data_IF_395256859377
#
_entry.id   IF_395256859377
#
_cell.length_a   1.000
_cell.length_b   1.000
_cell.length_c   1.000
_cell.angle_alpha   90.00
_cell.angle_beta   90.00
_cell.angle_gamma   90.00
#
_symmetry.space_group_name_H-M   'P 1'
#
loop_
_entity.id
_entity.type
_entity.pdbx_description
1 polymer ?
#
# COMPACT_ATOMS: atom_id res chain seq x y z
N UNK A 1 23.64 40.76 15.15
CA UNK A 1 22.48 40.55 16.27
C UNK A 1 22.27 41.38 16.49
N UNK A 2 21.44 42.62 16.57
CA UNK A 2 20.62 43.76 16.98
C UNK A 2 19.44 42.90 17.60
N UNK A 3 18.59 44.34 18.54
CA UNK A 3 17.73 44.00 19.21
C UNK A 3 16.63 44.13 17.27
N UNK A 4 15.53 42.64 17.89
CA UNK A 4 14.78 42.66 16.54
C UNK A 4 15.19 41.49 15.83
N UNK A 5 16.55 41.00 15.54
CA UNK A 5 16.75 39.89 14.92
C UNK A 5 16.05 38.59 15.19
N UNK A 6 15.74 37.97 14.27
CA UNK A 6 15.21 36.36 14.38
C UNK A 6 16.60 35.68 14.40
N UNK A 7 16.35 34.74 15.48
CA UNK A 7 17.45 33.90 15.51
C UNK A 7 16.45 32.23 16.04
N UNK A 8 17.79 31.41 15.58
CA UNK A 8 17.39 30.29 16.05
C UNK A 8 18.70 29.48 16.98
N UNK A 9 18.30 28.50 18.01
CA UNK A 9 19.64 27.63 18.68
C UNK A 9 20.19 26.84 17.65
N UNK A 10 21.45 26.67 17.53
CA UNK A 10 22.03 25.77 16.55
C UNK A 10 21.71 24.49 17.65
N UNK A 11 22.04 24.16 18.66
CA UNK A 11 21.45 22.56 19.13
C UNK A 11 20.61 22.27 19.64
N UNK A 12 19.38 23.33 19.30
CA UNK A 12 17.94 23.00 19.85
C UNK A 12 17.00 23.98 18.96
N UNK A 13 15.83 22.87 18.72
CA UNK A 13 14.43 23.31 17.95
C UNK A 13 13.92 24.87 18.40
N UNK A 14 14.65 25.72 18.86
CA UNK A 14 14.10 27.01 19.31
C UNK A 14 14.52 28.09 18.94
N UNK A 15 13.50 28.90 18.48
CA UNK A 15 13.70 30.11 17.29
C UNK A 15 12.84 31.37 18.28
N UNK A 16 13.60 32.75 17.89
CA UNK A 16 13.01 33.32 18.50
C UNK A 16 13.00 34.92 17.63
N UNK A 17 12.89 36.14 18.59
CA UNK A 17 13.05 37.31 18.10
C UNK A 17 13.88 37.88 19.35
N UNK A 18 15.39 38.62 19.09
CA UNK A 18 15.81 39.01 20.02
C UNK A 18 15.26 40.36 20.72
N UNK A 19 15.55 39.87 22.07
CA UNK A 19 14.80 41.35 22.65
C UNK A 19 15.53 42.05 23.72
N UNK A 20 16.48 41.89 24.38
CA UNK A 20 18.04 42.43 24.65
C UNK A 20 19.35 41.66 24.28
N UNK A 21 20.14 42.49 24.63
CA UNK A 21 21.60 41.71 24.36
C UNK A 21 22.52 42.51 24.94
N UNK A 22 22.74 41.89 26.37
CA UNK A 22 23.65 42.22 27.79
C UNK A 22 24.87 41.50 27.50
N UNK A 23 25.52 42.40 26.90
CA UNK A 23 27.12 42.05 26.38
C UNK A 23 27.14 40.64 25.60
N UNK A 24 27.76 39.16 26.44
CA UNK A 24 28.10 37.94 25.29
C UNK A 24 26.64 37.09 25.60
N UNK A 25 25.38 37.58 26.37
CA UNK A 25 24.54 36.57 26.80
C UNK A 25 23.32 37.84 25.80
N UNK A 26 22.60 37.10 24.86
CA UNK A 26 21.51 37.79 24.46
C UNK A 26 20.26 36.79 24.47
N UNK A 27 19.32 38.02 24.80
CA UNK A 27 18.19 37.69 25.48
C UNK A 27 16.82 37.45 24.20
N UNK A 28 16.23 36.09 23.68
CA UNK A 28 15.40 36.12 22.72
C UNK A 28 13.86 35.36 23.44
N UNK A 29 12.83 35.93 22.77
CA UNK A 29 11.79 35.42 23.13
C UNK A 29 10.45 34.63 21.84
N UNK A 30 10.29 33.31 22.11
CA UNK A 30 9.86 32.68 20.99
C UNK A 30 8.28 32.88 20.80
N UNK A 31 8.05 32.06 19.91
CA UNK A 31 6.57 32.10 19.55
C UNK A 31 5.59 31.83 20.43
N UNK A 32 5.87 31.57 21.38
CA UNK A 32 4.93 31.28 22.57
C UNK A 32 5.14 32.06 24.07
N UNK A 33 5.95 33.12 23.71
CA UNK A 33 6.10 34.40 24.82
C UNK A 33 7.21 34.11 25.63
N UNK A 34 7.67 32.88 26.16
CA UNK A 34 8.89 32.58 26.71
C UNK A 34 9.99 33.27 26.53
N UNK A 35 10.80 33.85 27.63
CA UNK A 35 12.11 34.92 27.26
C UNK A 35 12.94 33.76 27.72
N UNK A 36 14.03 33.54 26.20
CA UNK A 36 15.02 32.58 26.84
C UNK A 36 16.82 33.17 26.42
N UNK A 37 17.60 32.98 27.62
CA UNK A 37 19.31 33.68 27.48
C UNK A 37 19.96 32.21 27.08
N UNK A 38 20.25 33.07 25.89
CA UNK A 38 21.52 31.93 25.23
C UNK A 38 22.83 33.22 25.23
N UNK A 39 23.97 32.40 25.18
CA UNK A 39 25.64 32.94 24.70
C UNK A 39 25.27 33.40 23.13
N UNK A 40 25.65 34.31 22.64
CA UNK A 40 25.62 34.65 21.24
C UNK A 40 26.50 33.75 20.16
N UNK A 41 27.46 32.66 21.06
CA UNK A 41 28.29 31.72 19.93
C UNK A 41 26.76 30.87 19.89
N UNK A 42 25.84 30.35 20.44
CA UNK A 42 25.05 29.37 20.54
C UNK A 42 23.78 30.21 19.42
N UNK A 43 23.75 31.13 18.80
CA UNK A 43 22.90 31.44 18.63
C UNK A 43 23.01 31.96 16.95
N UNK A 44 22.09 31.32 16.04
CA UNK A 44 22.53 31.66 14.26
C UNK A 44 21.45 32.74 13.99
N UNK A 45 21.50 33.76 13.61
CA UNK A 45 20.80 34.86 12.34
C UNK A 45 19.65 33.81 11.64
N UNK A 46 18.79 34.02 11.25
CA UNK A 46 17.59 33.08 10.59
C UNK A 46 17.66 34.17 9.52
N UNK A 47 18.52 34.31 8.68
CA UNK A 47 18.38 34.46 7.28
C UNK A 47 17.35 34.41 6.38
N UNK A 48 16.55 34.99 6.12
CA UNK A 48 15.28 34.14 4.98
C UNK A 48 15.92 34.76 3.59
N UNK A 49 16.92 35.07 3.32
CA UNK A 49 17.67 35.25 2.17
C UNK A 49 17.90 33.82 1.71
N UNK A 50 18.71 32.84 2.24
CA UNK A 50 19.66 32.02 2.13
C UNK A 50 18.51 30.81 0.70
N UNK A 51 17.33 30.74 1.51
CA UNK A 51 16.76 29.89 0.40
C UNK A 51 16.07 30.31 -0.76
N UNK A 52 16.26 31.65 -0.66
CA UNK A 52 15.28 31.94 -2.16
C UNK A 52 15.98 30.96 -3.55
N UNK A 53 17.05 30.85 -3.75
CA UNK A 53 17.49 30.28 -4.89
C UNK A 53 17.53 28.96 -5.32
N UNK A 54 17.35 28.48 -4.25
CA UNK A 54 17.21 26.80 -4.52
C UNK A 54 16.11 26.67 -5.51
N UNK A 55 16.43 26.56 -6.37
CA UNK A 55 15.60 25.66 -7.88
C UNK A 55 15.55 24.76 -7.63
N UNK A 56 14.41 23.99 -6.80
CA UNK A 56 14.30 22.48 -6.54
C UNK A 56 14.19 22.02 -8.04
N UNK A 57 14.80 21.70 -8.86
CA UNK A 57 14.78 21.13 -10.08
C UNK A 57 14.81 19.10 -9.78
N UNK A 58 13.12 19.02 -9.70
CA UNK A 58 13.05 17.96 -9.66
C UNK A 58 13.24 16.84 -11.08
N UNK A 59 14.59 16.37 -10.82
CA UNK A 59 14.46 15.57 -12.31
C UNK A 59 13.61 14.38 -11.90
N UNK A 60 12.81 14.31 -12.98
CA UNK A 60 11.55 13.49 -13.02
C UNK A 60 12.39 12.02 -13.20
N UNK A 61 11.93 10.99 -11.82
CA UNK A 61 12.60 9.89 -11.88
C UNK A 61 12.31 9.53 -13.73
N UNK A 62 13.44 8.30 -14.14
CA UNK A 62 13.05 7.75 -15.14
C UNK A 62 12.09 6.98 -14.43
N UNK A 63 10.97 6.68 -15.32
CA UNK A 63 9.26 5.94 -15.11
C UNK A 63 10.22 4.17 -15.13
N UNK A 64 10.65 3.76 -14.68
CA UNK A 64 11.08 2.37 -14.60
C UNK A 64 9.91 1.79 -16.51
N UNK A 65 10.35 1.41 -17.25
CA UNK A 65 9.32 0.95 -18.17
C UNK A 65 9.76 -0.30 -17.76
N UNK A 66 9.09 -0.91 -17.10
CA UNK A 66 8.49 -2.41 -16.56
C UNK A 66 8.05 -3.04 -18.21
N UNK A 67 8.98 -3.85 -18.72
CA UNK A 67 9.03 -4.76 -19.13
C UNK A 67 7.37 -5.36 -19.77
N UNK A 68 6.70 -4.67 -20.41
CA UNK A 68 5.27 -5.56 -20.75
C UNK A 68 5.18 -7.07 -21.10
N UNK A 69 6.57 -7.41 -21.37
CA UNK A 69 6.83 -8.80 -21.62
C UNK A 69 6.59 -9.17 -19.99
N UNK A 70 6.92 -8.98 -19.35
CA UNK A 70 6.37 -9.81 -17.46
C UNK A 70 5.40 -9.37 -16.93
N UNK A 71 4.62 -8.59 -17.97
CA UNK A 71 2.76 -8.65 -16.80
C UNK A 71 2.38 -10.39 -17.10
N UNK A 72 2.78 -10.94 -15.95
CA UNK A 72 2.24 -12.20 -15.58
C UNK A 72 0.67 -11.61 -15.25
N UNK A 73 -0.33 -11.41 -16.26
CA UNK A 73 -1.57 -11.36 -16.40
C UNK A 73 -1.88 -12.59 -16.17
N UNK A 74 -2.50 -12.99 -14.70
CA UNK A 74 -2.74 -14.02 -14.38
C UNK A 74 -4.65 -14.11 -14.74
N UNK A 75 -5.18 -15.09 -15.51
CA UNK A 75 -6.75 -14.88 -15.20
C UNK A 75 -7.05 -14.78 -13.65
N UNK A 76 -7.88 -13.75 -13.26
CA UNK A 76 -8.78 -13.94 -11.89
C UNK A 76 -10.55 -14.57 -12.25
N UNK A 77 -10.55 -15.47 -11.34
CA UNK A 77 -11.74 -15.93 -11.17
C UNK A 77 -12.23 -15.48 -10.01
N UNK A 78 -13.51 -14.75 -9.85
CA UNK A 78 -14.11 -14.39 -8.57
C UNK A 78 -15.31 -15.28 -8.45
N UNK A 79 -15.37 -16.29 -7.41
CA UNK A 79 -16.65 -16.88 -6.89
C UNK A 79 -17.47 -16.03 -6.35
N UNK A 80 -17.26 -14.80 -5.68
CA UNK A 80 -18.31 -14.59 -4.72
C UNK A 80 -19.70 -14.68 -6.09
N UNK A 81 -20.85 -14.69 -5.36
CA UNK A 81 -21.92 -15.44 -5.92
C UNK A 81 -22.87 -14.11 -6.63
N UNK A 82 -22.75 -12.98 -6.08
CA UNK A 82 -22.77 -11.37 -6.90
C UNK A 82 -22.35 -11.52 -8.14
N UNK A 83 -21.28 -11.95 -8.33
CA UNK A 83 -20.44 -11.65 -9.72
C UNK A 83 -20.78 -12.68 -10.22
N UNK A 84 -21.54 -13.66 -10.18
CA UNK A 84 -22.31 -15.35 -11.10
C UNK A 84 -23.46 -14.77 -11.25
N UNK A 85 -24.26 -14.20 -11.02
CA UNK A 85 -25.72 -13.99 -11.43
C UNK A 85 -26.23 -12.78 -10.96
N UNK A 86 -26.92 -12.44 -11.66
CA UNK A 86 -28.11 -11.02 -12.01
C UNK A 86 -28.82 -10.78 -10.70
N UNK A 87 -29.50 -11.48 -10.19
CA UNK A 87 -30.59 -12.19 -8.97
C UNK A 87 -29.83 -12.76 -7.38
N UNK A 88 -29.25 -12.26 -6.99
CA UNK A 88 -28.54 -13.48 -6.19
C UNK A 88 -29.41 -14.05 -4.76
N UNK A 89 -30.65 -13.33 -4.65
CA UNK A 89 -31.66 -14.14 -3.92
C UNK A 89 -32.91 -14.98 -3.97
N UNK A 90 -32.60 -15.00 -5.89
CA UNK A 90 -33.45 -16.61 -6.01
C UNK A 90 -33.18 -17.75 -6.08
N UNK A 91 -31.95 -18.22 -5.39
CA UNK A 91 -31.17 -19.13 -5.21
C UNK A 91 -31.08 -19.52 -3.82
N UNK A 92 -31.34 -20.94 -3.52
CA UNK A 92 -31.08 -21.41 -2.55
C UNK A 92 -29.35 -22.27 -2.26
N UNK A 93 -28.92 -21.51 -0.97
CA UNK A 93 -27.89 -21.89 -0.97
C UNK A 93 -26.80 -23.30 -1.26
N UNK A 94 -28.04 -24.53 -1.46
CA UNK A 94 -27.27 -25.34 -2.56
C UNK A 94 -27.44 -25.44 -4.28
N UNK A 95 -27.93 -24.43 -4.75
CA UNK A 95 -27.86 -24.00 -6.10
C UNK A 95 -26.57 -23.04 -6.19
N UNK A 96 -26.37 -22.04 -5.59
CA UNK A 96 -25.25 -21.01 -5.34
C UNK A 96 -23.91 -21.80 -5.18
N UNK A 97 -23.74 -23.32 -4.62
CA UNK A 97 -22.42 -23.17 -4.25
C UNK A 97 -22.31 -24.76 -5.28
N UNK A 98 -23.57 -24.56 -6.16
CA UNK A 98 -23.43 -25.63 -7.53
C UNK A 98 -23.11 -24.86 -8.95
N UNK A 99 -23.88 -23.69 -9.07
CA UNK A 99 -23.00 -22.62 -9.51
C UNK A 99 -21.68 -21.96 -9.69
N UNK A 100 -21.36 -22.21 -8.69
CA UNK A 100 -19.93 -21.61 -8.24
C UNK A 100 -19.47 -22.55 -8.74
N UNK A 101 -19.51 -24.07 -8.21
CA UNK A 101 -18.55 -24.92 -9.21
C UNK A 101 -18.33 -25.41 -10.24
N UNK A 102 -19.72 -25.11 -11.07
CA UNK A 102 -20.14 -25.23 -12.56
C UNK A 102 -19.30 -24.19 -12.81
N UNK A 103 -18.93 -23.09 -12.77
CA UNK A 103 -18.14 -22.02 -12.82
C UNK A 103 -16.29 -21.92 -13.02
N UNK A 104 -16.03 -22.75 -11.78
CA UNK A 104 -14.89 -23.27 -11.17
C UNK A 104 -14.79 -23.61 -12.47
N UNK A 105 -14.78 -24.51 -12.83
CA UNK A 105 -15.04 -26.09 -13.84
C UNK A 105 -14.66 -25.40 -15.30
N UNK A 106 -15.61 -24.67 -15.49
CA UNK A 106 -15.89 -24.78 -16.80
C UNK A 106 -14.21 -23.46 -17.18
N UNK A 107 -14.09 -22.76 -16.12
CA UNK A 107 -12.81 -22.15 -16.22
C UNK A 107 -11.26 -22.58 -16.16
N UNK A 108 -11.63 -23.60 -15.17
CA UNK A 108 -10.29 -24.44 -15.16
C UNK A 108 -10.10 -25.16 -17.07
N UNK A 109 -11.33 -25.53 -17.58
CA UNK A 109 -10.79 -26.08 -18.82
C UNK A 109 -10.62 -24.96 -19.34
N UNK A 110 -11.63 -23.58 -19.78
CA UNK A 110 -10.98 -22.67 -20.60
C UNK A 110 -9.76 -22.28 -20.22
N UNK A 111 -8.90 -22.06 -18.94
CA UNK A 111 -7.18 -21.70 -19.17
C UNK A 111 -6.93 -22.93 -19.70
N UNK A 112 -6.61 -24.03 -19.51
CA UNK A 112 -6.16 -25.42 -20.50
C UNK A 112 -6.48 -25.37 -21.88
N UNK A 113 -7.62 -25.28 -22.45
CA UNK A 113 -8.07 -24.61 -23.68
C UNK A 113 -7.27 -23.26 -24.25
N UNK A 114 -6.62 -22.53 -23.55
CA UNK A 114 -6.13 -21.28 -23.92
C UNK A 114 -4.95 -21.42 -23.63
N UNK A 115 -4.42 -22.13 -23.30
CA UNK A 115 -2.85 -22.90 -22.88
C UNK A 115 -2.36 -21.18 -21.38
N UNK A 116 -3.31 -20.83 -20.56
CA UNK A 116 -3.56 -20.05 -19.47
C UNK A 116 -2.28 -20.42 -18.58
N UNK A 117 -1.07 -19.78 -18.22
CA UNK A 117 -0.46 -20.32 -17.62
C UNK A 117 -0.39 -20.24 -15.69
N UNK A 118 -1.75 -19.33 -15.35
CA UNK A 118 -1.69 -19.12 -14.71
C UNK A 118 -3.42 -18.53 -14.12
N UNK A 119 -4.02 -19.10 -13.28
CA UNK A 119 -5.56 -18.68 -12.28
C UNK A 119 -5.18 -18.34 -11.21
N UNK A 120 -5.69 -17.51 -10.67
CA UNK A 120 -5.97 -16.89 -9.42
C UNK A 120 -7.72 -16.75 -8.72
N UNK A 121 -8.21 -17.41 -8.07
CA UNK A 121 -9.22 -18.09 -7.41
C UNK A 121 -9.44 -17.60 -6.56
N UNK A 122 -11.03 -16.39 -6.45
CA UNK A 122 -11.49 -15.62 -5.35
C UNK A 122 -12.57 -16.30 -4.97
N UNK A 123 -12.47 -16.70 -3.48
CA UNK A 123 -13.37 -17.43 -2.97
C UNK A 123 -13.96 -17.01 -1.60
N UNK A 124 -13.27 -15.82 -1.56
CA UNK A 124 -13.41 -15.21 0.14
C UNK A 124 -13.33 -15.96 1.26
N UNK A 125 -13.16 -16.17 2.50
CA UNK A 125 -13.34 -16.35 3.98
C UNK A 125 -14.07 -17.00 4.12
N UNK A 126 -15.26 -16.80 4.09
CA UNK A 126 -16.53 -17.34 4.56
C UNK A 126 -16.70 -18.40 5.65
N UNK A 127 -17.35 -19.22 5.75
CA UNK A 127 -17.47 -20.28 6.46
C UNK A 127 -16.70 -21.77 5.81
N UNK A 128 -15.82 -21.88 5.10
CA UNK A 128 -14.94 -22.88 4.74
C UNK A 128 -15.83 -23.01 3.94
N UNK A 129 -17.26 -23.56 3.29
CA UNK A 129 -17.94 -24.51 2.52
C UNK A 129 -17.35 -24.14 1.19
N UNK A 130 -16.96 -23.04 0.96
CA UNK A 130 -16.52 -22.60 -0.65
C UNK A 130 -15.19 -22.85 -1.09
N UNK A 131 -14.20 -22.95 0.21
CA UNK A 131 -12.82 -23.40 0.22
C UNK A 131 -12.60 -24.48 -0.05
N UNK A 132 -13.65 -25.11 0.80
CA UNK A 132 -13.54 -26.78 0.70
C UNK A 132 -14.30 -27.21 -0.41
N UNK A 133 -14.84 -27.05 -1.37
CA UNK A 133 -15.60 -27.35 -2.67
C UNK A 133 -14.35 -26.75 -3.46
N UNK A 134 -13.72 -25.57 -3.72
CA UNK A 134 -12.73 -25.12 -4.37
C UNK A 134 -11.49 -26.06 -4.35
N UNK A 135 -11.12 -26.65 -3.02
CA UNK A 135 -9.81 -27.30 -3.10
C UNK A 135 -10.15 -28.68 -3.22
N UNK A 136 -11.60 -29.47 -3.33
CA UNK A 136 -11.78 -31.00 -3.78
C UNK A 136 -11.55 -30.86 -5.39
N UNK A 137 -12.25 -29.75 -6.12
CA UNK A 137 -12.12 -29.63 -7.06
C UNK A 137 -10.27 -29.66 -8.21
N UNK A 138 -9.83 -28.63 -7.47
CA UNK A 138 -8.41 -28.80 -8.03
C UNK A 138 -7.57 -29.75 -7.65
N UNK A 139 -7.86 -30.84 -6.09
CA UNK A 139 -7.40 -32.24 -6.06
C UNK A 139 -7.51 -33.07 -6.76
N UNK A 140 -8.87 -33.30 -8.04
CA UNK A 140 -9.49 -33.67 -8.67
C UNK A 140 -8.59 -33.71 -10.41
N UNK A 141 -8.01 -32.21 -9.95
CA UNK A 141 -7.23 -32.25 -11.53
C UNK A 141 -6.19 -32.26 -11.55
N UNK A 142 -5.61 -32.86 -12.79
CA UNK A 142 -4.38 -32.95 -13.32
C UNK A 142 -3.30 -31.83 -13.88
N UNK A 143 -2.09 -32.38 -13.96
CA UNK A 143 -1.06 -31.41 -14.25
C UNK A 143 -1.10 -29.82 -13.82
N UNK A 144 -1.70 -30.05 -12.51
CA UNK A 144 -1.72 -28.45 -11.67
C UNK A 144 -1.09 -28.34 -10.48
N UNK A 145 0.11 -26.94 -9.99
CA UNK A 145 0.07 -26.78 -9.00
C UNK A 145 -1.11 -25.82 -8.45
N UNK A 146 -1.21 -26.14 -7.06
CA UNK A 146 -1.73 -25.06 -6.47
C UNK A 146 -1.55 -24.49 -5.22
N UNK A 147 -1.65 -23.16 -4.64
CA UNK A 147 -1.40 -22.51 -3.38
C UNK A 147 -1.85 -21.24 -3.05
N UNK A 148 -2.07 -20.95 -1.84
CA UNK A 148 -2.75 -20.13 -1.11
C UNK A 148 -1.72 -19.06 -0.98
N UNK A 149 -2.36 -17.83 -1.39
CA UNK A 149 -1.67 -16.52 -1.32
C UNK A 149 -1.02 -16.32 -0.56
N UNK A 150 -2.07 -16.20 0.82
CA UNK A 150 -1.29 -15.80 1.82
C UNK A 150 -0.99 -17.24 2.94
N UNK A 151 -0.01 -17.01 3.82
CA UNK A 151 0.42 -18.06 4.43
C UNK A 151 -0.59 -18.45 5.65
N UNK A 152 -1.39 -17.98 5.98
CA UNK A 152 -2.59 -18.31 6.97
C UNK A 152 -3.77 -19.18 5.99
N UNK A 153 -3.53 -20.34 5.84
CA UNK A 153 -4.87 -21.14 5.17
C UNK A 153 -6.40 -20.61 5.65
N UNK A 154 -6.28 -20.00 6.87
CA UNK A 154 -7.65 -19.92 7.72
C UNK A 154 -8.13 -18.47 7.22
N UNK A 155 -7.49 -17.98 6.67
CA UNK A 155 -7.33 -16.31 6.08
C UNK A 155 -7.22 -15.89 4.24
N UNK A 156 -6.82 -16.98 4.12
CA UNK A 156 -6.68 -17.35 2.83
C UNK A 156 -7.62 -16.95 1.89
N UNK A 157 -8.47 -15.84 1.46
CA UNK A 157 -9.72 -16.07 0.53
C UNK A 157 -9.70 -15.99 -0.64
N UNK A 158 -8.02 -16.11 -1.55
CA UNK A 158 -7.70 -16.99 -2.28
C UNK A 158 -6.45 -17.90 -2.81
N UNK A 159 -6.94 -18.51 -3.90
CA UNK A 159 -6.05 -19.78 -4.36
C UNK A 159 -5.14 -19.11 -5.40
N UNK A 160 -3.35 -19.74 -5.75
CA UNK A 160 -3.54 -19.51 -7.24
C UNK A 160 -3.46 -20.58 -7.64
N UNK A 161 -3.39 -20.94 -8.74
CA UNK A 161 -3.62 -22.28 -9.66
C UNK A 161 -2.34 -21.87 -10.93
N UNK A 162 -1.26 -23.08 -11.11
CA UNK A 162 -0.18 -22.78 -12.51
C UNK A 162 -0.62 -24.51 -12.84
N UNK A 163 -0.53 -24.30 -14.18
CA UNK A 163 -0.91 -25.06 -15.32
C UNK A 163 0.41 -25.74 -16.02
N UNK A 164 0.56 -27.05 -15.91
CA UNK A 164 1.64 -27.70 -16.77
C UNK A 164 1.69 -27.98 -17.98
#
# INVERSE_FOLDING_TARGET
MKIGDQVSVVDEDLSGVITSVKGNIAVFKDEYGFTHQYPKEKLVPKDTGLYENIRIIRKAEPKKVISKKHQKNHLVLDLHFHNLVKNPNDYDSFERLFIQKEKLIEVIEFCRRNNLKRLEIVHGIGDGTLQRMVRDVLESQVNIDFYNKEILHHQSGAVMVEFH
#
